data_IF_656816819888
#
_entry.id   IF_656816819888
#
_cell.length_a   1.000
_cell.length_b   1.000
_cell.length_c   1.000
_cell.angle_alpha   90.00
_cell.angle_beta   90.00
_cell.angle_gamma   90.00
#
_symmetry.space_group_name_H-M   'P 1'
#
loop_
_entity.id
_entity.type
_entity.pdbx_description
1 polymer ?
#
# COMPACT_ATOMS: atom_id res chain seq x y z
N UNK A 1 5.39 14.71 -11.47
CA UNK A 1 6.33 13.13 -11.12
C UNK A 1 6.81 12.69 -11.88
N UNK A 2 8.09 12.98 -11.60
CA UNK A 2 9.05 12.20 -12.20
C UNK A 2 10.16 11.27 -11.82
N UNK A 3 9.86 10.68 -10.96
CA UNK A 3 10.12 8.83 -10.62
C UNK A 3 8.47 7.94 -10.74
N UNK A 4 7.85 8.46 -11.35
CA UNK A 4 6.66 7.64 -11.79
C UNK A 4 6.54 7.11 -13.39
N UNK A 5 6.36 6.05 -13.30
CA UNK A 5 5.88 5.35 -14.80
C UNK A 5 5.69 3.82 -15.04
N UNK A 6 5.09 3.72 -16.14
CA UNK A 6 5.52 1.96 -16.38
C UNK A 6 6.86 1.53 -16.37
N UNK A 7 7.00 0.06 -16.19
CA UNK A 7 8.11 -0.45 -16.24
C UNK A 7 8.18 -1.88 -17.18
N UNK A 8 9.18 -1.46 -18.27
CA UNK A 8 8.98 -2.90 -19.25
C UNK A 8 10.53 -3.67 -18.72
N UNK A 9 10.31 -4.55 -19.01
CA UNK A 9 11.42 -5.64 -18.79
C UNK A 9 12.74 -5.18 -19.15
N UNK A 10 12.53 -4.93 -20.23
CA UNK A 10 13.89 -4.11 -21.24
C UNK A 10 14.43 -2.97 -20.64
N UNK A 11 13.99 -2.06 -19.44
CA UNK A 11 13.93 -0.81 -19.07
C UNK A 11 15.31 -0.73 -17.82
N UNK A 12 15.95 -0.22 -18.37
CA UNK A 12 16.80 0.30 -16.97
C UNK A 12 16.85 1.35 -16.48
N UNK A 13 16.10 1.06 -15.32
CA UNK A 13 15.50 1.89 -14.36
C UNK A 13 16.32 2.28 -13.28
N UNK A 14 17.21 3.23 -13.00
CA UNK A 14 17.86 3.58 -11.99
C UNK A 14 17.12 3.47 -10.49
N UNK A 15 18.20 3.16 -9.44
CA UNK A 15 17.85 2.96 -7.97
C UNK A 15 16.16 2.44 -8.49
N UNK A 16 16.23 1.71 -8.96
CA UNK A 16 14.92 0.58 -8.67
C UNK A 16 14.98 -0.42 -7.35
N UNK A 17 14.34 -0.54 -6.72
CA UNK A 17 14.45 -1.35 -5.69
C UNK A 17 14.12 -3.22 -6.20
N UNK A 18 14.76 -4.11 -5.68
CA UNK A 18 15.01 -5.18 -5.86
C UNK A 18 13.71 -6.02 -4.48
N UNK A 19 12.39 -6.61 -5.24
CA UNK A 19 11.64 -7.42 -4.57
C UNK A 19 12.66 -8.69 -3.83
N UNK A 20 11.93 -9.16 -2.75
CA UNK A 20 12.30 -10.11 -1.75
C UNK A 20 11.37 -10.90 -1.41
N UNK A 21 11.08 -12.28 -1.14
CA UNK A 21 10.19 -13.08 -0.64
C UNK A 21 11.14 -13.29 0.44
N UNK A 22 9.88 -13.50 1.67
CA UNK A 22 10.67 -13.93 2.95
C UNK A 22 10.22 -15.66 3.34
N UNK A 23 11.10 -15.98 3.51
CA UNK A 23 10.49 -18.04 4.26
C UNK A 23 11.48 -18.18 5.68
N UNK A 24 11.28 -19.27 5.87
CA UNK A 24 11.87 -19.95 7.22
C UNK A 24 13.53 -20.00 7.12
N UNK A 25 13.66 -20.14 6.17
CA UNK A 25 15.25 -19.71 5.59
C UNK A 25 16.26 -18.30 5.43
N UNK A 26 14.72 -17.30 5.55
CA UNK A 26 15.55 -15.80 5.41
C UNK A 26 15.21 -15.39 3.73
N UNK A 27 15.82 -14.13 3.56
CA UNK A 27 15.28 -13.65 2.48
C UNK A 27 15.49 -13.94 1.27
N UNK A 28 14.94 -14.46 -0.02
CA UNK A 28 15.54 -14.91 -0.86
C UNK A 28 15.03 -13.59 -2.04
N UNK A 29 15.69 -13.58 -3.23
CA UNK A 29 15.19 -13.08 -4.19
C UNK A 29 13.82 -13.37 -4.97
N UNK A 30 12.77 -12.14 -5.08
CA UNK A 30 11.39 -12.79 -5.43
C UNK A 30 11.90 -12.96 -6.85
N UNK A 31 11.11 -14.10 -7.45
CA UNK A 31 10.53 -14.22 -8.74
C UNK A 31 10.52 -13.31 -9.63
N UNK A 32 11.31 -13.55 -11.04
CA UNK A 32 11.34 -12.46 -11.95
C UNK A 32 10.09 -12.72 -12.69
N UNK A 33 9.04 -11.73 -12.86
CA UNK A 33 7.99 -11.37 -13.55
C UNK A 33 7.97 -10.29 -14.66
N UNK A 34 7.14 -10.47 -15.93
CA UNK A 34 7.28 -9.93 -16.95
C UNK A 34 5.75 -9.42 -16.80
N UNK A 35 6.04 -7.68 -16.38
CA UNK A 35 4.55 -7.10 -16.46
C UNK A 35 4.54 -6.15 -17.29
N UNK A 36 4.79 -6.17 -18.58
CA UNK A 36 4.49 -5.93 -19.72
C UNK A 36 2.85 -6.12 -20.37
N UNK A 37 2.83 -6.90 -19.87
CA UNK A 37 1.04 -7.40 -20.33
C UNK A 37 0.34 -7.01 -19.22
N UNK A 38 0.43 -6.19 -18.43
CA UNK A 38 -0.30 -5.62 -16.76
C UNK A 38 -0.48 -4.47 -16.92
N UNK A 39 -0.87 -3.45 -17.57
CA UNK A 39 -0.27 -2.47 -18.17
C UNK A 39 -1.68 -1.79 -17.46
N UNK A 40 -0.77 -0.61 -16.24
CA UNK A 40 -1.94 0.17 -14.95
C UNK A 40 -2.44 -0.63 -13.62
N UNK A 41 -1.99 -1.93 -13.89
CA UNK A 41 -2.47 -2.84 -13.02
C UNK A 41 -0.80 -3.50 -11.79
N UNK A 42 -0.32 -3.75 -12.70
CA UNK A 42 0.57 -4.61 -11.84
C UNK A 42 2.20 -3.44 -12.40
N UNK A 43 2.47 -2.71 -13.68
CA UNK A 43 4.08 -2.57 -14.20
C UNK A 43 4.16 -1.23 -13.66
N UNK A 44 3.54 -0.54 -12.86
CA UNK A 44 3.78 0.94 -12.64
C UNK A 44 4.99 0.94 -11.48
N UNK A 45 5.72 1.62 -11.28
CA UNK A 45 6.85 2.01 -10.51
C UNK A 45 6.53 3.63 -9.85
N UNK A 46 6.40 4.22 -8.62
CA UNK A 46 7.31 5.29 -8.35
C UNK A 46 7.62 5.44 -6.93
N UNK A 47 7.31 7.14 -6.09
CA UNK A 47 7.83 6.88 -5.12
C UNK A 47 7.01 7.52 -4.21
N UNK A 48 7.24 7.63 -2.45
CA UNK A 48 6.25 7.98 -2.25
C UNK A 48 6.07 9.58 -1.86
N UNK A 49 7.02 10.57 -2.59
CA UNK A 49 7.12 12.05 -2.98
C UNK A 49 6.08 11.99 -4.03
N UNK A 50 6.27 11.10 -5.12
CA UNK A 50 5.21 11.15 -6.28
C UNK A 50 3.64 10.90 -5.84
N UNK A 51 3.96 9.96 -5.10
CA UNK A 51 2.18 9.22 -4.36
C UNK A 51 1.42 10.53 -3.87
N UNK A 52 2.16 11.49 -3.10
CA UNK A 52 2.35 12.75 -2.21
C UNK A 52 1.85 13.47 -3.32
N UNK A 53 2.34 13.72 -4.55
CA UNK A 53 1.80 15.14 -5.39
C UNK A 53 0.57 14.61 -6.17
N UNK A 54 0.27 13.42 -6.08
CA UNK A 54 -0.55 12.46 -6.81
C UNK A 54 -1.87 12.89 -5.92
N UNK A 55 -1.82 12.92 -4.54
CA UNK A 55 -2.80 13.22 -3.24
C UNK A 55 -3.40 14.34 -3.36
N UNK A 56 -2.03 15.16 -3.78
CA UNK A 56 -2.88 16.94 -4.01
C UNK A 56 -3.47 17.22 -5.23
N UNK A 57 -2.66 16.83 -6.30
CA UNK A 57 -3.45 16.63 -7.26
C UNK A 57 -4.71 16.13 -7.73
N UNK A 58 -5.14 15.44 -6.97
CA UNK A 58 -6.35 14.91 -6.88
C UNK A 58 -7.23 16.01 -5.28
N UNK A 59 -6.68 16.13 -4.39
CA UNK A 59 -7.43 16.56 -3.36
C UNK A 59 -7.88 18.05 -3.71
N UNK A 60 -6.70 19.03 -4.82
CA UNK A 60 -7.33 20.54 -5.20
C UNK A 60 -7.73 20.41 -6.86
N UNK A 61 -8.52 19.20 -6.66
CA UNK A 61 -8.58 18.87 -8.44
C UNK A 61 -8.04 19.29 -9.49
N UNK A 62 -6.65 19.34 -9.50
CA UNK A 62 -5.56 19.70 -10.81
C UNK A 62 -5.23 18.69 -11.86
N UNK A 63 -5.65 17.91 -10.90
CA UNK A 63 -5.64 16.00 -12.41
C UNK A 63 -6.91 16.15 -13.07
N UNK A 64 -8.07 16.02 -12.23
CA UNK A 64 -9.66 16.20 -12.80
C UNK A 64 -10.01 16.66 -12.75
N UNK A 65 -11.21 17.12 -13.27
CA UNK A 65 -12.18 18.30 -12.47
C UNK A 65 -13.14 17.85 -11.10
N UNK A 66 -13.82 18.56 -10.76
CA UNK A 66 -14.49 18.46 -9.41
C UNK A 66 -15.32 17.26 -9.58
N UNK A 67 -15.80 17.20 -10.93
CA UNK A 67 -17.23 16.16 -11.04
C UNK A 67 -16.70 15.02 -10.71
N UNK A 68 -15.61 14.45 -12.22
CA UNK A 68 -14.70 13.45 -11.94
C UNK A 68 -14.09 12.68 -10.75
N UNK A 69 -13.40 14.04 -10.04
CA UNK A 69 -13.01 13.42 -8.55
C UNK A 69 -14.18 13.00 -7.69
N UNK A 70 -14.94 13.83 -7.57
CA UNK A 70 -15.95 13.05 -6.58
C UNK A 70 -16.69 11.50 -7.01
N UNK A 71 -16.85 11.55 -8.65
CA UNK A 71 -17.22 10.54 -9.11
C UNK A 71 -16.61 9.11 -8.72
N UNK A 72 -15.20 9.70 -9.17
CA UNK A 72 -14.00 8.28 -9.01
C UNK A 72 -13.80 7.61 -7.09
N UNK A 73 -14.52 8.42 -6.56
CA UNK A 73 -14.48 8.54 -5.14
C UNK A 73 -15.85 7.73 -4.68
N UNK A 74 -16.82 7.97 -5.33
CA UNK A 74 -17.84 7.59 -5.00
C UNK A 74 -17.98 6.18 -4.78
N UNK A 75 -18.52 5.36 -3.69
CA UNK A 75 -18.63 4.54 -3.22
C UNK A 75 -19.21 3.03 -4.18
N UNK A 76 -18.88 2.15 -4.92
CA UNK A 76 -19.38 1.20 -6.14
C UNK A 76 -20.15 0.47 -4.93
N UNK A 77 -20.83 -0.50 -5.37
CA UNK A 77 -21.60 -1.28 -5.05
C UNK A 77 -21.29 -2.17 -3.89
N UNK A 78 -21.63 -2.62 -2.85
CA UNK A 78 -21.75 -3.48 -1.80
C UNK A 78 -21.55 -5.15 -2.45
N UNK A 79 -20.36 -5.99 -1.33
CA UNK A 79 -20.12 -5.67 -0.46
C UNK A 79 -18.92 -4.69 -0.16
N UNK A 80 -17.84 -4.53 -1.81
CA UNK A 80 -16.92 -3.76 -1.90
C UNK A 80 -16.60 -2.72 -1.87
N UNK A 81 -17.72 -1.77 -2.00
CA UNK A 81 -17.89 -0.60 -2.31
C UNK A 81 -16.45 0.17 -3.01
N UNK A 82 -15.63 -0.47 -3.94
CA UNK A 82 -14.93 -0.27 -5.18
C UNK A 82 -15.40 0.39 -6.21
N UNK A 83 -14.74 1.57 -6.27
CA UNK A 83 -14.69 2.76 -7.46
C UNK A 83 -13.91 2.79 -7.90
N UNK A 84 -13.58 3.77 -8.88
CA UNK A 84 -13.06 3.94 -10.32
C UNK A 84 -11.57 3.62 -9.57
N UNK A 85 -11.01 2.44 -9.25
CA UNK A 85 -9.37 2.19 -8.45
C UNK A 85 -9.35 2.35 -6.86
N UNK A 86 -10.10 2.36 -6.15
CA UNK A 86 -10.37 3.07 -5.25
C UNK A 86 -11.16 2.06 -4.54
N UNK A 87 -10.89 1.75 -2.52
CA UNK A 87 -11.73 1.16 -2.28
C UNK A 87 -11.96 2.66 -1.38
N UNK A 88 -13.70 2.90 -1.19
CA UNK A 88 -14.28 3.98 -0.27
C UNK A 88 -15.18 3.68 0.36
N UNK A 89 -14.61 3.49 1.92
CA UNK A 89 -15.32 3.04 3.04
C UNK A 89 -14.42 2.95 4.24
N UNK A 90 -14.91 2.94 4.89
CA UNK A 90 -14.49 2.72 6.40
C UNK A 90 -13.13 1.98 6.14
N UNK A 91 -12.10 2.24 6.75
CA UNK A 91 -10.68 2.17 7.13
C UNK A 91 -10.80 1.42 9.10
N UNK A 92 -10.94 0.39 9.47
CA UNK A 92 -10.20 0.52 10.57
C UNK A 92 -9.00 0.19 10.74
N UNK A 93 -8.52 0.67 11.72
CA UNK A 93 -7.47 0.88 12.01
C UNK A 93 -7.25 0.44 13.71
N UNK A 94 -8.03 0.24 14.68
CA UNK A 94 -8.29 0.06 15.60
C UNK A 94 -9.34 -0.86 16.23
N UNK A 95 -9.71 -1.84 15.80
CA UNK A 95 -10.92 -2.90 15.91
C UNK A 95 -11.43 -2.71 17.05
N UNK A 96 -12.27 -2.96 18.25
CA UNK A 96 -13.69 -3.00 17.23
C UNK A 96 -13.21 -1.66 17.05
N UNK A 97 -13.41 -0.27 17.87
CA UNK A 97 -13.57 1.27 18.10
C UNK A 97 -13.30 2.03 17.17
N UNK A 98 -12.58 2.25 16.22
CA UNK A 98 -11.57 3.08 15.75
C UNK A 98 -11.87 2.79 14.00
N UNK A 99 -12.52 3.79 13.25
CA UNK A 99 -12.37 3.42 12.02
C UNK A 99 -12.61 5.27 11.11
N UNK A 100 -12.30 5.26 10.22
CA UNK A 100 -12.37 6.15 9.38
C UNK A 100 -12.83 7.01 7.91
N UNK A 101 -13.36 7.28 7.36
CA UNK A 101 -13.89 7.27 5.89
C UNK A 101 -12.46 7.23 5.09
N UNK A 102 -11.77 6.85 4.44
CA UNK A 102 -10.79 6.73 2.87
C UNK A 102 -10.94 6.50 2.23
N UNK A 103 -10.46 6.46 1.22
CA UNK A 103 -10.01 5.78 -0.05
C UNK A 103 -8.58 5.04 -0.28
N UNK A 104 -8.92 4.01 -0.12
CA UNK A 104 -7.58 3.59 -0.30
C UNK A 104 -7.57 2.62 -1.14
N UNK A 105 -6.08 2.14 -1.89
CA UNK A 105 -5.75 1.06 -2.59
C UNK A 105 -4.57 0.13 -2.03
N UNK A 106 -4.53 -1.28 -2.62
CA UNK A 106 -3.69 -1.98 -1.99
C UNK A 106 -3.01 -2.69 -3.53
N UNK A 107 -1.34 -2.83 -3.37
CA UNK A 107 -0.73 -3.29 -4.59
C UNK A 107 -0.03 -4.46 -4.36
N UNK A 108 -0.16 -5.52 -4.98
CA UNK A 108 0.87 -6.63 -4.64
C UNK A 108 1.23 -7.18 -5.84
N UNK A 109 2.37 -7.56 -6.02
CA UNK A 109 3.39 -8.19 -6.87
C UNK A 109 4.56 -9.12 -6.28
N UNK A 110 4.94 -9.37 -7.15
CA UNK A 110 6.62 -10.44 -6.67
C UNK A 110 7.19 -9.73 -6.43
N UNK A 111 7.53 -10.38 -4.56
CA UNK A 111 8.66 -9.22 -3.85
C UNK A 111 8.14 -8.00 -3.18
N UNK A 112 6.82 -7.15 -4.02
CA UNK A 112 6.58 -5.86 -3.79
C UNK A 112 5.07 -5.54 -2.90
N UNK A 113 5.08 -5.08 -2.22
CA UNK A 113 3.59 -4.29 -1.83
C UNK A 113 3.46 -2.73 -1.32
N UNK A 114 2.35 -2.47 -1.97
CA UNK A 114 2.09 -1.27 -2.11
C UNK A 114 0.63 -0.41 -1.37
N UNK A 115 0.63 0.30 -0.35
CA UNK A 115 -1.08 0.69 -0.20
C UNK A 115 -0.65 2.45 0.32
N UNK A 116 -1.59 2.59 -0.44
CA UNK A 116 -2.17 4.03 -0.24
C UNK A 116 -3.36 3.97 0.61
N UNK A 117 -3.53 5.20 1.37
CA UNK A 117 -4.76 5.33 2.28
C UNK A 117 -5.11 6.97 2.33
N UNK A 118 -5.77 7.46 1.80
CA UNK A 118 -6.46 9.12 1.49
C UNK A 118 -7.49 8.77 2.63
N UNK A 119 -7.32 10.39 3.63
CA UNK A 119 -8.26 10.65 4.47
C UNK A 119 -9.07 11.93 4.20
N UNK A 120 -9.85 12.06 3.31
CA UNK A 120 -10.56 12.94 3.00
C UNK A 120 -11.06 13.95 4.17
N UNK A 121 -11.44 13.90 5.43
CA UNK A 121 -11.97 14.94 6.58
C UNK A 121 -10.63 15.49 6.76
N UNK A 122 -9.35 14.69 6.30
CA UNK A 122 -8.10 15.79 7.36
C UNK A 122 -7.47 16.16 6.35
N UNK A 123 -7.85 15.88 4.67
CA UNK A 123 -6.34 15.80 3.46
C UNK A 123 -5.44 15.08 4.23
N UNK A 124 -5.43 14.13 4.89
CA UNK A 124 -3.82 13.03 5.27
C UNK A 124 -3.97 12.06 4.16
N UNK A 125 -2.84 11.89 4.13
CA UNK A 125 -2.29 10.45 3.37
C UNK A 125 -1.37 9.79 3.78
N UNK A 126 -1.05 8.53 3.59
CA UNK A 126 -0.43 6.98 4.41
C UNK A 126 -0.20 6.75 2.78
N UNK A 127 1.43 6.19 3.15
CA UNK A 127 1.31 5.41 2.07
C UNK A 127 2.80 4.97 2.31
N UNK A 128 2.60 3.79 1.68
CA UNK A 128 3.34 2.44 2.11
C UNK A 128 3.67 1.66 1.30
N UNK A 129 5.31 1.89 1.24
CA UNK A 129 5.85 0.89 0.11
C UNK A 129 6.76 -0.24 0.54
N UNK A 130 6.69 -1.53 0.03
CA UNK A 130 7.38 -2.19 1.05
C UNK A 130 8.13 -3.52 -0.53
N UNK A 131 9.32 -3.57 -0.47
CA UNK A 131 10.44 -4.58 -1.54
C UNK A 131 10.00 -5.82 -0.84
N UNK A 132 9.51 -6.12 -0.13
CA UNK A 132 9.37 -7.32 0.54
C UNK A 132 7.73 -7.93 0.91
N UNK A 133 7.64 -9.16 0.83
CA UNK A 133 6.17 -9.55 1.26
C UNK A 133 5.86 -9.90 2.85
N UNK A 134 5.95 -8.62 3.60
CA UNK A 134 5.70 -9.12 4.77
C UNK A 134 4.34 -9.81 5.00
N UNK A 135 4.18 -10.87 6.02
CA UNK A 135 2.69 -11.23 6.32
C UNK A 135 1.85 -10.56 7.17
N UNK A 136 2.16 -9.11 7.55
CA UNK A 136 1.99 -8.05 8.89
C UNK A 136 1.54 -6.93 7.89
N UNK A 137 1.75 -6.42 6.68
CA UNK A 137 1.43 -5.03 6.03
C UNK A 137 0.30 -4.42 6.50
N UNK A 138 -1.23 -5.05 6.98
CA UNK A 138 -1.68 -4.39 7.30
C UNK A 138 -1.87 -3.80 8.47
N UNK A 139 -1.18 -4.46 9.41
CA UNK A 139 -0.84 -3.98 10.80
C UNK A 139 0.21 -3.12 10.93
N UNK A 140 1.24 -2.88 9.79
CA UNK A 140 1.95 -1.68 9.75
C UNK A 140 1.02 -0.11 9.32
N UNK A 141 0.69 -0.67 8.39
CA UNK A 141 -0.57 0.47 8.05
C UNK A 141 -1.44 0.84 9.22
N UNK A 142 -2.12 -0.13 9.90
CA UNK A 142 -3.02 0.36 11.24
C UNK A 142 -2.43 0.81 12.20
N UNK A 143 -0.86 0.68 12.25
CA UNK A 143 -0.07 1.23 13.36
C UNK A 143 0.12 2.62 12.96
N UNK A 144 0.49 3.00 11.55
CA UNK A 144 0.59 4.82 10.77
C UNK A 144 -0.56 5.46 11.23
N UNK A 145 -1.80 4.44 11.28
CA UNK A 145 -2.92 5.26 10.95
C UNK A 145 -3.08 5.63 12.75
N UNK A 146 -3.01 4.70 13.85
CA UNK A 146 -2.78 4.79 15.21
C UNK A 146 -1.94 6.22 15.15
N UNK A 147 -0.89 6.34 14.80
CA UNK A 147 0.59 7.50 14.83
C UNK A 147 -0.13 9.16 14.68
N UNK A 148 -1.13 8.68 13.43
CA UNK A 148 -1.79 9.87 13.19
C UNK A 148 -2.83 10.49 13.94
N UNK A 149 -3.29 9.74 14.12
CA UNK A 149 -4.52 9.96 15.24
C UNK A 149 -4.07 9.76 17.01
N UNK A 150 -3.24 10.19 16.89
CA UNK A 150 -2.10 9.96 18.51
C UNK A 150 -2.57 8.75 19.50
N UNK A 151 -3.06 7.74 18.83
CA UNK A 151 -3.33 6.40 19.53
C UNK A 151 -2.57 5.78 19.91
N UNK A 152 -2.54 4.75 21.19
CA UNK A 152 -1.34 3.80 21.57
C UNK A 152 -1.09 2.70 20.49
N UNK A 153 0.63 2.66 20.04
CA UNK A 153 1.22 1.72 18.92
C UNK A 153 1.63 0.37 20.06
N UNK A 154 1.34 -0.76 19.38
CA UNK A 154 1.62 -2.03 20.32
C UNK A 154 2.23 -3.36 18.52
N UNK A 155 3.48 -2.55 19.07
CA UNK A 155 4.55 -4.01 18.11
C UNK A 155 4.54 -4.54 18.30
N UNK A 156 3.88 -5.77 17.38
CA UNK A 156 3.65 -7.19 17.64
C UNK A 156 5.05 -7.40 16.87
N UNK A 157 6.17 -8.77 17.69
CA UNK A 157 6.84 -9.41 17.34
C UNK A 157 6.71 -9.55 15.41
N UNK A 158 7.35 -9.87 14.88
CA UNK A 158 7.11 -10.84 13.63
C UNK A 158 7.05 -11.83 13.72
N UNK A 159 5.93 -12.58 12.77
CA UNK A 159 5.41 -13.83 13.24
C UNK A 159 6.48 -15.10 12.84
N UNK A 160 7.62 -14.86 12.11
CA UNK A 160 9.06 -15.49 12.11
C UNK A 160 9.69 -15.72 13.02
N UNK A 161 10.08 -14.38 13.85
CA UNK A 161 10.47 -14.23 15.15
C UNK A 161 10.04 -15.24 16.75
N UNK A 162 8.46 -14.61 16.53
CA UNK A 162 7.84 -15.85 17.16
C UNK A 162 7.76 -17.37 17.01
N UNK A 163 7.97 -17.82 15.41
CA UNK A 163 7.88 -19.24 14.94
C UNK A 163 9.84 -19.55 15.33
N UNK A 164 10.57 -19.21 14.86
CA UNK A 164 12.11 -19.01 15.28
C UNK A 164 11.73 -19.32 17.26
N UNK A 165 11.37 -18.84 17.58
CA UNK A 165 11.55 -18.62 19.35
C UNK A 165 10.88 -20.31 19.94
N UNK A 166 10.00 -20.06 19.10
CA UNK A 166 8.91 -21.30 19.67
C UNK A 166 9.78 -22.99 18.83
N UNK A 167 10.88 -22.79 17.81
CA UNK A 167 11.41 -23.99 17.20
C UNK A 167 12.73 -23.61 18.56
N UNK A 168 13.38 -23.06 18.53
CA UNK A 168 14.61 -22.77 19.37
C UNK A 168 14.02 -23.63 20.79
N UNK A 169 13.17 -23.44 21.05
CA UNK A 169 12.02 -23.96 23.05
C UNK A 169 12.27 -25.80 22.40
N UNK A 170 11.70 -26.29 21.21
CA UNK A 170 12.16 -27.76 21.26
C UNK A 170 13.19 -28.93 20.99
N UNK A 171 14.28 -27.49 20.76
CA UNK A 171 15.51 -28.33 21.16
C UNK A 171 15.91 -28.14 22.66
#
# INVERSE_FOLDING_TARGET
MTGTGSYYHTQVLPKRASGYDYSLGGYTSADFRDQSNTMGTGDLYSTVEDLFKLHIALSNNSLLNKKLTDEMFTPGIRPWRYGFGWFNQNFRYNPPTDSVFANYHLGMTEGFISFLVRIPSTNSLIVFLCNSSPTHFFGIVSNLMKVLYDKPVVLKEPVHKALESLLAKKN
#
